data_IF_655289695395
#
_entry.id   IF_655289695395
#
_cell.length_a   1.000
_cell.length_b   1.000
_cell.length_c   1.000
_cell.angle_alpha   90.00
_cell.angle_beta   90.00
_cell.angle_gamma   90.00
#
_symmetry.space_group_name_H-M   'P 1'
#
loop_
_entity.id
_entity.type
_entity.pdbx_description
1 polymer ?
#
# COMPACT_ATOMS: atom_id res chain seq x y z
N UNK A 1 2.84 -66.33 35.53
CA UNK A 1 3.74 -66.09 34.44
C UNK A 1 2.84 -64.93 33.31
N UNK A 2 1.46 -64.73 33.21
CA UNK A 2 1.04 -64.19 32.12
C UNK A 2 0.40 -62.21 32.45
N UNK A 3 0.24 -62.34 34.15
CA UNK A 3 0.13 -61.27 34.90
C UNK A 3 1.47 -59.84 34.43
N UNK A 4 2.36 -60.33 34.92
CA UNK A 4 3.74 -59.57 34.68
C UNK A 4 4.21 -58.81 33.07
N UNK A 5 3.06 -59.87 32.18
CA UNK A 5 3.46 -59.75 30.68
C UNK A 5 3.16 -58.66 30.01
N UNK A 6 1.24 -58.63 30.95
CA UNK A 6 0.17 -57.58 30.67
C UNK A 6 0.59 -56.54 31.46
N UNK A 7 1.57 -56.15 32.28
CA UNK A 7 1.77 -55.15 33.40
C UNK A 7 2.82 -54.40 32.02
N UNK A 8 3.61 -54.89 31.40
CA UNK A 8 4.95 -54.42 30.59
C UNK A 8 4.02 -54.08 29.26
N UNK A 9 3.18 -54.41 28.48
CA UNK A 9 2.68 -54.17 27.31
C UNK A 9 1.73 -52.60 27.59
N UNK A 10 0.99 -53.11 29.38
CA UNK A 10 0.22 -51.38 29.16
C UNK A 10 1.12 -50.41 29.18
N UNK A 11 2.56 -50.87 30.00
CA UNK A 11 3.29 -49.51 30.31
C UNK A 11 3.82 -49.36 29.01
N UNK A 12 4.29 -49.79 28.19
CA UNK A 12 4.44 -49.85 26.52
C UNK A 12 3.96 -49.26 25.59
N UNK A 13 2.56 -48.87 25.97
CA UNK A 13 1.02 -48.55 25.32
C UNK A 13 1.31 -47.18 25.62
N UNK A 14 1.43 -46.93 26.90
CA UNK A 14 1.14 -45.82 27.52
C UNK A 14 2.94 -44.96 27.43
N UNK A 15 3.90 -45.39 26.94
CA UNK A 15 4.61 -44.89 27.03
C UNK A 15 4.65 -43.88 25.70
N UNK A 16 4.25 -45.02 24.68
CA UNK A 16 3.89 -44.57 22.90
C UNK A 16 2.94 -43.44 23.12
N UNK A 17 1.59 -43.09 23.80
CA UNK A 17 0.86 -41.97 23.71
C UNK A 17 1.01 -41.03 24.31
N UNK A 18 2.36 -40.76 25.75
CA UNK A 18 2.99 -39.96 25.90
C UNK A 18 3.93 -39.22 24.67
N UNK A 19 4.48 -40.10 24.00
CA UNK A 19 5.45 -39.24 22.96
C UNK A 19 4.29 -38.51 21.67
N UNK A 20 3.65 -39.11 21.13
CA UNK A 20 2.27 -38.43 20.59
C UNK A 20 1.74 -37.05 20.91
N UNK A 21 1.47 -36.80 22.15
CA UNK A 21 1.47 -35.47 22.94
C UNK A 21 2.73 -34.57 23.31
N UNK A 22 3.86 -34.97 21.81
CA UNK A 22 4.68 -32.95 21.57
C UNK A 22 3.71 -32.35 21.23
N UNK A 23 3.06 -31.36 22.03
CA UNK A 23 2.40 -30.08 21.61
C UNK A 23 3.63 -29.34 20.04
N UNK A 24 2.91 -29.14 18.47
CA UNK A 24 3.56 -29.02 18.07
C UNK A 24 3.31 -27.84 18.18
N UNK A 25 4.55 -26.62 18.65
CA UNK A 25 4.76 -25.48 19.06
C UNK A 25 5.58 -24.87 17.65
N UNK A 26 4.21 -25.47 16.34
CA UNK A 26 4.58 -24.35 15.29
C UNK A 26 4.46 -22.67 16.13
N UNK A 27 5.36 -22.56 15.87
CA UNK A 27 5.63 -20.92 16.07
C UNK A 27 5.15 -20.48 14.77
N UNK A 28 4.47 -19.79 14.77
CA UNK A 28 3.76 -18.81 13.34
C UNK A 28 4.72 -18.06 13.45
N UNK A 29 4.74 -18.10 12.03
CA UNK A 29 5.88 -17.38 11.79
C UNK A 29 5.14 -16.25 12.03
N UNK A 30 5.41 -15.10 12.38
CA UNK A 30 4.61 -13.75 11.75
C UNK A 30 5.17 -13.32 10.74
N UNK A 31 4.22 -13.85 9.82
CA UNK A 31 5.14 -13.27 7.80
C UNK A 31 4.51 -11.56 7.83
N UNK A 32 4.35 -11.06 9.13
CA UNK A 32 4.50 -9.68 9.38
C UNK A 32 5.44 -8.93 8.63
N UNK A 33 5.92 -8.12 8.21
CA UNK A 33 6.88 -6.54 8.10
C UNK A 33 6.58 -5.56 8.48
N UNK A 34 7.37 -4.60 8.22
CA UNK A 34 6.97 -3.31 8.76
C UNK A 34 7.16 -2.34 7.82
N UNK A 35 6.46 -1.04 7.47
CA UNK A 35 6.95 0.04 6.66
C UNK A 35 6.96 1.32 7.54
N UNK A 36 7.68 2.04 7.34
CA UNK A 36 7.90 3.49 7.92
C UNK A 36 7.76 4.32 6.74
N UNK A 37 6.11 4.81 6.61
CA UNK A 37 6.39 5.79 5.30
C UNK A 37 6.86 7.50 5.99
N UNK A 38 7.73 8.04 5.29
CA UNK A 38 8.28 9.31 6.26
C UNK A 38 7.49 10.31 5.07
N UNK A 39 7.30 11.68 4.83
CA UNK A 39 6.98 12.49 3.78
C UNK A 39 7.50 13.50 4.22
N UNK A 40 8.09 14.80 2.97
CA UNK A 40 8.62 15.76 3.12
C UNK A 40 7.47 17.36 3.72
N UNK A 41 6.54 16.98 3.72
CA UNK A 41 4.75 17.81 4.46
C UNK A 41 4.47 17.20 5.77
N UNK A 42 4.66 18.55 6.95
CA UNK A 42 4.00 18.02 7.59
C UNK A 42 2.06 17.63 7.70
N UNK A 43 1.30 16.91 8.19
CA UNK A 43 -0.46 17.04 8.37
C UNK A 43 -0.24 16.22 6.63
N UNK A 44 0.07 15.65 6.51
CA UNK A 44 0.04 14.62 5.14
C UNK A 44 -0.96 13.37 5.74
N UNK A 45 -2.22 13.12 4.92
CA UNK A 45 -2.40 11.65 5.34
C UNK A 45 -2.10 10.41 4.31
N UNK A 46 -1.57 9.78 4.93
CA UNK A 46 -0.79 8.22 4.64
C UNK A 46 -1.72 7.41 4.37
N UNK A 47 -1.90 6.59 3.45
CA UNK A 47 -2.38 5.14 3.31
C UNK A 47 -1.30 4.52 2.71
N UNK A 48 -1.74 2.84 3.14
CA UNK A 48 -1.21 1.90 2.79
C UNK A 48 -2.33 0.88 2.16
N UNK A 49 -2.16 0.31 1.11
CA UNK A 49 -2.99 -0.42 0.44
C UNK A 49 -4.67 0.04 0.31
N UNK A 50 -4.74 1.51 0.29
CA UNK A 50 -5.81 2.30 0.51
C UNK A 50 -6.62 2.80 1.72
N UNK A 51 -5.97 1.73 2.99
CA UNK A 51 -6.38 2.39 3.98
C UNK A 51 -5.62 3.51 4.87
N UNK A 52 -5.81 4.33 5.30
CA UNK A 52 -5.70 5.55 5.74
C UNK A 52 -4.95 5.07 7.27
N UNK A 53 -3.74 5.03 7.46
CA UNK A 53 -2.74 4.73 8.67
C UNK A 53 -2.46 5.78 9.60
N UNK A 54 -2.42 7.18 9.08
CA UNK A 54 -1.83 8.14 9.91
C UNK A 54 -2.00 9.33 9.20
N UNK A 55 -0.94 10.36 10.15
CA UNK A 55 -0.33 11.97 9.07
C UNK A 55 0.52 12.01 9.40
N UNK A 56 1.47 12.45 8.43
CA UNK A 56 2.84 12.69 8.77
C UNK A 56 3.00 13.26 9.42
N UNK A 57 4.43 13.36 10.28
CA UNK A 57 4.78 12.34 10.47
C UNK A 57 4.35 11.22 11.26
N UNK A 58 4.59 9.92 11.00
CA UNK A 58 3.88 9.03 11.44
C UNK A 58 5.00 8.50 12.80
N UNK A 59 4.53 8.06 14.66
CA UNK A 59 4.85 7.91 15.61
C UNK A 59 5.71 6.57 15.68
N UNK A 60 5.46 5.69 15.04
CA UNK A 60 5.43 4.25 14.79
C UNK A 60 5.71 3.76 13.48
N UNK A 61 6.19 2.57 12.70
CA UNK A 61 5.98 2.04 11.77
C UNK A 61 4.76 1.14 11.68
N UNK A 62 4.18 0.94 10.61
CA UNK A 62 2.83 -0.08 10.32
C UNK A 62 3.55 -1.28 10.07
N UNK A 63 2.58 -2.07 10.57
CA UNK A 63 2.70 -3.72 10.61
C UNK A 63 1.85 -3.88 9.24
N UNK A 64 2.36 -4.64 8.51
CA UNK A 64 1.71 -5.27 7.13
C UNK A 64 2.05 -6.89 7.17
N UNK A 65 1.30 -7.45 6.02
CA UNK A 65 2.03 -8.38 5.49
C UNK A 65 3.70 -8.61 5.19
N UNK A 66 3.92 -9.64 4.86
CA UNK A 66 5.05 -9.54 3.27
C UNK A 66 4.27 -9.71 1.89
N UNK A 67 5.28 -8.92 1.52
CA UNK A 67 4.20 -8.80 0.00
C UNK A 67 4.53 -7.47 -0.43
N UNK A 68 4.18 -7.52 -1.81
CA UNK A 68 3.74 -5.67 -2.14
C UNK A 68 2.93 -4.98 -1.72
N UNK A 69 2.80 -3.93 -1.78
CA UNK A 69 1.85 -2.97 -0.60
C UNK A 69 2.00 -1.37 -1.57
N UNK A 70 1.01 -1.15 -1.88
CA UNK A 70 0.78 0.30 -2.31
C UNK A 70 0.58 0.99 -1.14
N UNK A 71 1.97 2.62 -1.24
CA UNK A 71 2.29 3.27 -0.28
C UNK A 71 2.01 4.73 -0.76
N UNK A 72 1.10 5.80 0.04
CA UNK A 72 1.13 7.08 -0.92
C UNK A 72 0.00 7.49 0.28
N UNK A 73 -0.04 9.02 -0.59
CA UNK A 73 -1.15 10.09 0.23
C UNK A 73 -2.36 10.21 -0.48
N UNK A 74 -2.11 9.49 -1.63
CA UNK A 74 -3.78 9.29 -2.76
C UNK A 74 -5.03 9.07 -1.85
N UNK A 75 -5.99 9.52 -1.73
CA UNK A 75 -6.87 9.00 -1.29
C UNK A 75 -7.65 8.24 -1.84
N UNK A 76 -8.33 7.25 -1.32
CA UNK A 76 -8.97 5.63 -2.12
C UNK A 76 -9.81 5.98 -2.88
N UNK A 77 -10.67 6.76 -2.80
CA UNK A 77 -11.57 7.42 -3.36
C UNK A 77 -11.71 8.18 -4.84
N UNK A 78 -10.26 7.96 -5.10
CA UNK A 78 -9.98 8.38 -6.89
C UNK A 78 -10.68 7.83 -7.63
N UNK A 79 -11.87 7.66 -8.17
CA UNK A 79 -13.23 7.00 -9.08
C UNK A 79 -12.35 6.98 -10.54
N UNK A 80 -11.24 8.45 -10.74
CA UNK A 80 -11.36 8.96 -12.00
C UNK A 80 -9.73 8.10 -12.33
N UNK A 81 -10.04 6.75 -13.51
CA UNK A 81 -8.94 6.22 -13.86
C UNK A 81 -7.75 6.95 -14.38
N UNK A 82 -7.77 7.88 -15.08
CA UNK A 82 -7.35 9.38 -15.62
C UNK A 82 -6.38 10.04 -14.66
N UNK A 83 -6.76 10.20 -13.17
CA UNK A 83 -6.21 10.99 -12.26
C UNK A 83 -5.49 9.89 -11.99
N UNK A 84 -5.97 8.50 -11.22
CA UNK A 84 -5.36 7.90 -11.11
C UNK A 84 -4.15 7.34 -11.69
N UNK A 85 -4.00 7.28 -12.87
CA UNK A 85 -3.04 7.00 -13.94
C UNK A 85 -1.77 8.17 -13.94
N UNK A 86 -1.86 9.99 -13.65
CA UNK A 86 -1.30 10.55 -13.11
C UNK A 86 -0.86 10.91 -11.78
N UNK A 87 -1.41 9.45 -10.71
CA UNK A 87 -0.70 9.70 -9.52
C UNK A 87 0.37 8.35 -9.31
N UNK A 88 0.91 8.66 -9.99
CA UNK A 88 2.06 7.43 -9.98
C UNK A 88 3.48 7.78 -8.88
N UNK A 89 3.26 9.33 -8.91
CA UNK A 89 4.59 9.53 -7.61
C UNK A 89 3.74 9.59 -6.37
N UNK A 90 2.56 9.95 -5.73
CA UNK A 90 2.12 9.91 -5.28
C UNK A 90 1.62 8.41 -4.44
N UNK A 91 1.44 7.37 -5.37
CA UNK A 91 1.59 6.13 -5.15
C UNK A 91 2.72 5.22 -5.29
N UNK A 92 3.27 4.54 -4.50
CA UNK A 92 4.41 3.97 -4.13
C UNK A 92 4.38 2.62 -4.32
N UNK A 93 4.87 1.70 -5.15
CA UNK A 93 4.55 0.15 -4.93
C UNK A 93 6.12 -0.87 -4.21
N UNK A 94 6.18 -0.89 -2.97
CA UNK A 94 7.25 -1.58 -2.11
C UNK A 94 7.04 -2.79 -1.54
N UNK A 95 8.13 -3.72 -1.95
CA UNK A 95 8.25 -4.90 -1.39
C UNK A 95 9.09 -4.88 -0.35
N UNK A 96 7.88 -5.83 0.99
CA UNK A 96 8.25 -5.23 2.59
C UNK A 96 8.79 -7.12 2.70
N UNK A 97 9.68 -7.02 3.53
CA UNK A 97 10.27 -8.38 3.84
C UNK A 97 9.32 -8.93 4.72
N UNK A 98 9.59 -10.03 5.66
CA UNK A 98 9.26 -11.23 6.64
C UNK A 98 10.38 -10.33 7.68
N UNK A 99 9.33 -9.79 8.92
CA UNK A 99 10.59 -9.03 10.07
C UNK A 99 11.56 -8.35 9.53
N UNK A 100 11.42 -7.20 8.70
CA UNK A 100 12.16 -6.11 8.69
C UNK A 100 11.06 -5.20 8.24
N UNK A 101 12.00 -3.82 8.52
CA UNK A 101 11.38 -2.31 8.49
C UNK A 101 11.94 -2.06 7.23
N UNK A 102 10.72 -1.58 6.47
CA UNK A 102 10.88 -1.04 4.72
C UNK A 102 10.81 0.93 4.95
N UNK A 103 11.78 1.83 5.03
CA UNK A 103 11.58 3.11 4.99
C UNK A 103 11.23 3.67 3.58
N UNK A 104 10.03 4.06 3.38
CA UNK A 104 10.00 4.42 2.05
C UNK A 104 9.42 6.27 2.55
N UNK A 105 10.36 6.49 1.85
CA UNK A 105 10.10 8.01 1.52
C UNK A 105 9.10 9.13 0.44
N UNK A 106 8.08 9.69 0.59
CA UNK A 106 7.15 10.21 -0.03
C UNK A 106 7.95 11.54 -0.30
N UNK A 107 7.35 12.05 -1.73
CA UNK A 107 7.52 13.58 -1.68
C UNK A 107 5.94 14.34 -2.13
N UNK A 108 5.31 14.88 -1.02
CA UNK A 108 4.00 15.37 -1.29
C UNK A 108 4.27 16.88 -2.09
N UNK A 109 5.52 17.82 -1.42
CA UNK A 109 5.46 19.62 -1.88
C UNK A 109 5.60 19.29 -3.56
N UNK A 110 6.65 18.65 -3.87
CA UNK A 110 7.71 18.69 -5.40
C UNK A 110 6.39 18.33 -5.85
N UNK A 111 5.61 16.85 -5.82
CA UNK A 111 4.82 16.57 -6.56
C UNK A 111 3.24 17.42 -6.77
N UNK A 112 2.65 17.85 -5.72
CA UNK A 112 1.53 18.94 -5.94
C UNK A 112 1.61 20.63 -6.64
N UNK A 113 2.91 20.55 -6.40
CA UNK A 113 3.62 21.93 -7.13
C UNK A 113 3.87 21.56 -8.70
N UNK A 114 4.28 20.19 -9.23
CA UNK A 114 3.59 20.17 -10.49
C UNK A 114 3.13 19.91 -10.75
N UNK A 115 1.38 18.92 -10.26
CA UNK A 115 0.20 18.81 -10.74
C UNK A 115 -0.44 20.34 -10.78
N UNK A 116 -0.16 21.42 -9.96
CA UNK A 116 -0.86 22.32 -10.09
C UNK A 116 -0.52 23.26 -11.21
N UNK A 117 0.73 23.17 -11.28
CA UNK A 117 1.16 23.81 -12.98
C UNK A 117 0.29 23.18 -13.92
N UNK A 118 0.71 21.42 -14.74
CA UNK A 118 0.19 21.13 -15.09
C UNK A 118 -1.83 21.05 -15.57
N UNK A 119 -1.89 21.45 -14.49
CA UNK A 119 -3.77 21.48 -14.14
C UNK A 119 -3.79 22.85 -14.45
N UNK A 120 -3.04 23.69 -14.42
CA UNK A 120 -3.38 24.97 -14.77
C UNK A 120 -3.03 25.34 -16.11
N UNK A 121 -2.09 24.60 -16.61
CA UNK A 121 -1.45 24.67 -18.06
C UNK A 121 -2.74 24.28 -19.01
N UNK A 122 -3.28 23.01 -18.06
CA UNK A 122 -4.61 22.42 -19.27
C UNK A 122 -5.78 23.24 -19.01
N UNK A 123 -5.65 24.30 -18.73
CA UNK A 123 -6.87 25.05 -18.61
C UNK A 123 -6.28 26.33 -19.30
N UNK A 124 -5.48 26.44 -19.30
CA UNK A 124 -4.74 27.54 -20.23
C UNK A 124 -5.45 27.55 -21.47
N UNK A 125 -4.79 25.85 -21.74
CA UNK A 125 -4.85 25.41 -23.56
C UNK A 125 -6.08 25.13 -23.61
N UNK A 126 -7.15 24.09 -23.20
CA UNK A 126 -8.48 24.63 -23.02
C UNK A 126 -9.46 25.74 -23.50
N UNK A 127 -8.79 26.87 -22.66
CA UNK A 127 -9.16 28.29 -23.20
C UNK A 127 -8.80 28.76 -24.59
N UNK A 128 -7.31 28.29 -25.04
CA UNK A 128 -6.76 29.14 -26.26
C UNK A 128 -7.27 28.14 -27.39
N UNK A 129 -7.67 26.30 -26.92
CA UNK A 129 -8.44 25.65 -28.04
C UNK A 129 -9.95 26.44 -28.23
N UNK A 130 -10.60 26.67 -27.59
CA UNK A 130 -11.89 27.18 -27.77
C UNK A 130 -11.69 28.60 -28.38
N UNK A 131 -11.19 29.47 -28.03
CA UNK A 131 -10.38 30.68 -28.93
C UNK A 131 -10.23 30.36 -30.32
N UNK A 132 -9.83 29.59 -30.19
CA UNK A 132 -9.34 29.25 -31.70
C UNK A 132 -10.14 28.61 -32.43
N UNK A 133 -11.11 27.79 -31.66
CA UNK A 133 -12.52 27.22 -32.68
C UNK A 133 -13.52 28.69 -33.02
N UNK A 134 -13.91 29.18 -32.08
CA UNK A 134 -14.52 30.47 -32.42
C UNK A 134 -13.48 31.33 -33.55
N UNK A 135 -12.82 31.29 -33.51
CA UNK A 135 -12.35 32.23 -34.59
C UNK A 135 -12.12 31.78 -36.08
N UNK A 136 -12.17 30.73 -35.99
CA UNK A 136 -12.42 29.75 -37.24
C UNK A 136 -13.74 29.61 -37.34
N UNK A 137 -14.47 29.29 -36.79
CA UNK A 137 -16.18 29.98 -37.24
C UNK A 137 -16.11 30.89 -37.47
N UNK A 138 -15.73 31.98 -37.11
CA UNK A 138 -16.08 33.53 -37.19
C UNK A 138 -15.42 33.64 -38.88
N UNK A 139 -14.12 33.15 -39.07
CA UNK A 139 -13.45 33.33 -40.64
C UNK A 139 -14.44 32.67 -41.65
N UNK A 140 -15.09 31.07 -41.36
CA UNK A 140 -15.94 30.56 -42.21
C UNK A 140 -17.14 31.17 -42.42
N UNK A 141 -17.76 32.08 -41.55
CA UNK A 141 -19.03 32.68 -41.90
C UNK A 141 -18.87 33.81 -42.48
N UNK A 142 -17.66 34.66 -42.33
CA UNK A 142 -17.22 35.41 -43.52
C UNK A 142 -16.77 35.07 -44.03
N UNK A 143 -16.46 34.12 -45.05
CA UNK A 143 -16.39 33.33 -46.72
C UNK A 143 -17.45 33.26 -47.20
N UNK A 144 -18.33 32.90 -46.42
CA UNK A 144 -19.72 32.27 -46.82
C UNK A 144 -20.85 33.62 -47.38
#
# INVERSE_FOLDING_TARGET
>A
MILRSAATFISFIVCTALFAYSSDSTKVIDETGYIYPTCDSLGVPLFVDGIQVGVSPLRHPVPVLAGFHEIGYAPPEIRNEYVKSRLHHAIKKVYVPIGDTVNVALSFDHEYTQFKALRTEHKITQYIGMMMAVAALYLFWLIS
#
